data_IF_185543622889
#
_entry.id   IF_185543622889
#
_cell.length_a   1.000
_cell.length_b   1.000
_cell.length_c   1.000
_cell.angle_alpha   90.00
_cell.angle_beta   90.00
_cell.angle_gamma   90.00
#
_symmetry.space_group_name_H-M   'P 1'
#
loop_
_entity.id
_entity.type
_entity.pdbx_description
1 polymer ?
#
# COMPACT_ATOMS: atom_id res chain seq x y z
N UNK A 1 -66.32 -24.90 -10.45
CA UNK A 1 -64.86 -24.73 -10.10
C UNK A 1 -64.09 -23.20 -9.42
N UNK A 2 -64.59 -22.36 -8.69
CA UNK A 2 -64.29 -21.08 -8.27
C UNK A 2 -62.91 -20.53 -8.68
N UNK A 3 -62.47 -19.79 -9.36
CA UNK A 3 -61.14 -19.76 -9.49
C UNK A 3 -60.57 -18.96 -8.00
N UNK A 4 -58.82 -19.08 -7.82
CA UNK A 4 -58.28 -18.66 -7.08
C UNK A 4 -58.23 -17.15 -6.33
N UNK A 5 -58.30 -16.65 -5.39
CA UNK A 5 -58.23 -15.01 -5.58
C UNK A 5 -56.87 -14.41 -5.60
N UNK A 6 -56.58 -13.43 -5.85
CA UNK A 6 -55.28 -12.97 -6.13
C UNK A 6 -54.54 -12.39 -4.69
N UNK A 7 -53.63 -12.89 -4.62
CA UNK A 7 -52.55 -12.70 -3.42
C UNK A 7 -52.79 -11.30 -3.00
N UNK A 8 -53.87 -10.96 -1.53
CA UNK A 8 -54.10 -9.62 -1.26
C UNK A 8 -52.29 -9.47 -0.71
N UNK A 9 -51.72 -8.48 -1.30
CA UNK A 9 -50.69 -7.92 -0.40
C UNK A 9 -51.19 -6.84 0.71
N UNK A 10 -50.78 -7.34 2.18
CA UNK A 10 -51.20 -6.81 3.62
C UNK A 10 -50.44 -5.80 3.26
N UNK A 11 -51.42 -4.28 3.80
CA UNK A 11 -50.90 -3.09 3.38
C UNK A 11 -49.98 -2.76 4.56
N UNK A 12 -49.73 -3.54 5.44
CA UNK A 12 -48.69 -3.31 6.36
C UNK A 12 -47.14 -3.36 5.84
N UNK A 13 -47.46 -4.72 4.95
CA UNK A 13 -46.16 -5.09 4.18
C UNK A 13 -45.66 -4.25 3.07
N UNK A 14 -46.25 -3.53 2.72
CA UNK A 14 -46.16 -2.03 1.84
C UNK A 14 -45.83 -0.95 2.60
N UNK A 15 -46.44 -0.89 4.03
CA UNK A 15 -46.20 0.24 4.90
C UNK A 15 -44.70 0.04 5.29
N UNK A 16 -43.95 -1.11 5.34
CA UNK A 16 -42.84 -1.80 6.22
C UNK A 16 -41.85 -1.31 5.27
N UNK A 17 -42.01 -1.90 3.86
CA UNK A 17 -41.27 -1.77 2.79
C UNK A 17 -40.75 -0.56 2.56
N UNK A 18 -41.53 0.73 2.44
CA UNK A 18 -41.75 2.10 2.34
C UNK A 18 -40.82 2.67 3.73
N UNK A 19 -40.98 2.27 4.52
CA UNK A 19 -40.47 2.85 5.80
C UNK A 19 -38.62 2.37 5.71
N UNK A 20 -38.53 1.15 5.22
CA UNK A 20 -37.45 0.47 4.99
C UNK A 20 -36.54 1.34 3.87
N UNK A 21 -36.87 1.95 2.74
CA UNK A 21 -36.63 2.27 1.58
C UNK A 21 -36.47 3.82 2.32
N UNK A 22 -37.31 4.93 2.95
CA UNK A 22 -37.41 5.56 3.71
C UNK A 22 -35.86 5.94 4.30
N UNK A 23 -35.65 5.39 4.68
CA UNK A 23 -34.69 5.22 6.10
C UNK A 23 -33.23 4.38 5.51
N UNK A 24 -32.97 3.65 4.75
CA UNK A 24 -32.07 3.27 3.63
C UNK A 24 -31.42 4.85 2.77
N UNK A 25 -32.76 5.53 2.04
CA UNK A 25 -32.48 6.70 1.55
C UNK A 25 -31.45 7.89 2.71
N UNK A 26 -32.04 7.88 3.94
CA UNK A 26 -32.00 8.96 4.91
C UNK A 26 -30.39 8.15 5.13
N UNK A 27 -29.66 6.97 5.54
CA UNK A 27 -28.90 6.37 5.87
C UNK A 27 -27.39 7.00 4.57
N UNK A 28 -28.09 6.97 3.23
CA UNK A 28 -27.42 7.53 2.19
C UNK A 28 -26.91 8.55 1.91
N UNK A 29 -28.50 9.59 2.42
CA UNK A 29 -28.04 11.46 2.19
C UNK A 29 -26.92 11.10 3.83
N UNK A 30 -26.91 11.50 4.87
CA UNK A 30 -26.81 11.65 5.93
C UNK A 30 -25.10 10.83 6.56
N UNK A 31 -24.83 10.14 5.47
CA UNK A 31 -23.67 8.97 5.32
C UNK A 31 -22.72 8.98 6.85
N UNK A 32 -23.90 8.78 8.26
CA UNK A 32 -23.08 8.84 9.08
C UNK A 32 -21.69 7.91 9.44
N UNK A 33 -21.15 9.11 9.99
CA UNK A 33 -19.49 8.34 10.68
C UNK A 33 -19.34 6.81 10.40
N UNK A 34 -20.33 6.97 11.62
CA UNK A 34 -20.42 4.95 12.44
C UNK A 34 -20.54 3.99 11.29
N UNK A 35 -21.07 4.52 10.10
CA UNK A 35 -21.40 3.43 9.02
C UNK A 35 -20.49 3.60 8.01
N UNK A 36 -20.38 4.70 7.37
CA UNK A 36 -19.40 5.21 6.24
C UNK A 36 -17.93 5.83 7.01
N UNK A 37 -16.97 4.94 7.57
CA UNK A 37 -15.82 5.80 8.29
C UNK A 37 -14.81 6.34 6.91
N UNK A 38 -15.10 8.02 7.68
CA UNK A 38 -13.92 8.84 6.18
C UNK A 38 -12.97 7.89 5.57
N UNK A 39 -12.51 8.58 4.62
CA UNK A 39 -11.50 7.98 3.96
C UNK A 39 -9.89 7.87 4.41
N UNK A 40 -9.39 7.15 5.09
CA UNK A 40 -8.35 7.69 5.84
C UNK A 40 -7.50 8.77 4.64
N UNK A 41 -7.25 9.65 5.05
CA UNK A 41 -6.48 10.87 4.50
C UNK A 41 -5.05 9.74 3.70
N UNK A 42 -4.83 10.66 2.66
CA UNK A 42 -3.60 10.08 1.76
C UNK A 42 -2.35 10.28 2.57
N UNK A 43 -2.20 9.57 2.86
CA UNK A 43 -0.37 9.47 3.47
C UNK A 43 0.44 10.56 3.04
N UNK A 44 0.99 10.90 3.89
CA UNK A 44 1.86 12.65 2.93
C UNK A 44 2.91 12.11 2.77
N UNK A 45 3.17 12.43 1.85
CA UNK A 45 4.13 12.43 0.64
C UNK A 45 6.01 11.83 1.70
N UNK A 46 6.01 12.69 2.67
CA UNK A 46 7.13 12.57 3.36
C UNK A 46 6.98 11.13 4.52
N UNK A 47 5.90 11.07 4.66
CA UNK A 47 6.07 9.40 5.50
C UNK A 47 6.08 8.02 4.65
N UNK A 48 5.24 8.39 3.64
CA UNK A 48 5.54 7.14 2.28
C UNK A 48 7.07 6.99 1.86
N UNK A 49 7.89 8.46 1.95
CA UNK A 49 9.03 8.21 1.79
C UNK A 49 10.10 7.49 2.33
N UNK A 50 9.81 7.60 3.81
CA UNK A 50 10.60 7.64 4.89
C UNK A 50 10.06 5.90 4.75
N UNK A 51 8.63 5.65 4.92
CA UNK A 51 8.71 4.00 4.85
C UNK A 51 8.88 3.23 3.22
N UNK A 52 8.89 4.20 2.23
CA UNK A 52 9.78 3.63 1.13
C UNK A 52 11.76 3.37 1.37
N UNK A 53 11.91 3.81 2.41
CA UNK A 53 13.42 3.83 2.65
C UNK A 53 13.81 2.88 3.82
N UNK A 54 13.08 2.77 4.60
CA UNK A 54 12.82 1.85 5.58
C UNK A 54 13.00 0.70 4.89
N UNK A 55 11.84 0.32 3.74
CA UNK A 55 11.74 -1.18 3.58
C UNK A 55 13.12 -1.28 2.42
N UNK A 56 13.83 -0.83 1.68
CA UNK A 56 14.83 -0.52 0.65
C UNK A 56 15.89 -0.66 1.81
N UNK A 57 15.95 0.01 2.89
CA UNK A 57 17.25 -0.37 4.19
C UNK A 57 16.91 -2.12 4.41
N UNK A 58 15.81 -2.85 4.69
CA UNK A 58 15.94 -3.88 5.05
C UNK A 58 15.94 -4.76 3.89
N UNK A 59 15.75 -4.45 2.83
CA UNK A 59 16.19 -5.32 1.33
C UNK A 59 17.72 -5.85 1.18
N UNK A 60 18.11 -4.11 1.29
CA UNK A 60 19.43 -4.15 1.83
C UNK A 60 20.48 -5.17 2.32
N UNK A 61 19.41 -4.88 3.46
CA UNK A 61 20.51 -5.93 5.18
C UNK A 61 20.03 -7.27 4.74
N UNK A 62 19.31 -7.90 4.09
CA UNK A 62 19.41 -9.19 3.85
C UNK A 62 19.95 -9.27 2.46
N UNK A 63 20.51 -8.38 1.37
CA UNK A 63 21.11 -8.82 0.07
C UNK A 63 22.53 -8.96 0.59
N UNK A 64 22.66 -8.23 1.59
CA UNK A 64 24.15 -7.90 2.48
C UNK A 64 24.08 -9.10 3.66
N UNK A 65 23.22 -9.78 3.84
CA UNK A 65 23.63 -11.04 4.98
C UNK A 65 23.50 -12.50 4.36
N UNK A 66 22.56 -12.33 2.91
CA UNK A 66 22.86 -13.41 2.13
C UNK A 66 24.39 -13.40 1.42
N UNK A 67 25.01 -12.72 0.85
CA UNK A 67 26.11 -12.44 0.63
C UNK A 67 27.25 -12.70 1.84
N UNK A 68 27.23 -12.38 2.62
CA UNK A 68 28.32 -13.12 4.04
C UNK A 68 28.21 -14.14 4.17
N UNK A 69 26.76 -14.89 4.27
CA UNK A 69 26.27 -16.35 4.60
C UNK A 69 27.08 -17.22 3.39
N UNK A 70 26.65 -16.93 1.94
CA UNK A 70 27.28 -17.86 0.89
C UNK A 70 28.10 -17.32 0.37
N UNK A 71 29.03 -16.11 0.55
CA UNK A 71 30.31 -15.70 -0.23
C UNK A 71 29.39 -15.10 -1.76
N UNK A 72 28.23 -14.91 -2.33
CA UNK A 72 27.89 -14.48 -2.99
C UNK A 72 26.38 -13.70 -3.50
N UNK A 73 26.39 -12.78 -4.25
CA UNK A 73 25.09 -12.27 -4.10
C UNK A 73 24.09 -13.26 -4.71
N UNK A 74 22.10 -13.19 -4.00
CA UNK A 74 21.50 -13.61 -4.77
C UNK A 74 20.98 -13.53 -5.52
N UNK A 75 20.50 -14.55 -6.42
CA UNK A 75 20.16 -13.94 -8.01
C UNK A 75 18.92 -13.24 -8.13
N UNK A 76 17.91 -13.60 -7.05
CA UNK A 76 16.77 -12.72 -6.78
C UNK A 76 16.32 -12.26 -4.98
N UNK A 77 15.60 -11.39 -4.89
CA UNK A 77 15.44 -10.90 -3.21
C UNK A 77 14.33 -12.05 -3.12
N UNK A 78 13.95 -12.75 -3.43
CA UNK A 78 13.58 -14.40 -3.00
C UNK A 78 14.32 -14.98 -2.44
N UNK A 79 15.24 -15.00 -3.15
CA UNK A 79 16.50 -16.32 -2.85
C UNK A 79 17.28 -15.20 -1.43
N UNK A 80 16.74 -13.91 -0.84
CA UNK A 80 17.46 -13.32 -0.58
C UNK A 80 15.97 -13.42 1.08
N UNK A 81 15.15 -14.06 0.99
CA UNK A 81 14.28 -13.84 2.21
C UNK A 81 13.48 -13.03 1.68
N UNK A 82 12.99 -11.87 0.88
CA UNK A 82 12.39 -10.91 1.04
C UNK A 82 10.80 -11.73 0.55
N UNK A 83 10.28 -10.72 1.52
CA UNK A 83 8.50 -11.00 1.17
C UNK A 83 8.00 -9.58 0.71
N UNK A 84 8.54 -8.65 -0.15
CA UNK A 84 8.08 -7.50 -0.57
C UNK A 84 7.17 -8.09 -1.21
N UNK A 85 5.94 -7.39 -2.03
CA UNK A 85 4.94 -7.49 -2.40
C UNK A 85 5.25 -7.06 -3.83
N UNK A 86 5.84 -6.67 -4.20
CA UNK A 86 7.03 -6.19 -5.55
C UNK A 86 7.60 -4.56 -5.81
N UNK A 87 6.99 -4.04 -4.11
CA UNK A 87 7.25 -2.90 -4.18
C UNK A 87 9.03 -2.34 -4.50
N UNK A 88 9.99 -3.22 -4.29
CA UNK A 88 11.36 -3.17 -4.33
C UNK A 88 11.70 -4.34 -5.89
N UNK A 89 12.69 -3.33 -6.81
CA UNK A 89 13.08 -4.16 -7.92
C UNK A 89 14.56 -4.46 -7.41
N UNK A 90 15.28 -5.60 -7.75
CA UNK A 90 16.83 -5.95 -7.46
C UNK A 90 17.32 -6.23 -8.77
N UNK A 91 18.56 -5.12 -9.02
CA UNK A 91 19.04 -5.52 -10.27
C UNK A 91 20.54 -5.92 -9.64
N UNK A 92 21.41 -7.17 -10.23
CA UNK A 92 22.56 -7.16 -10.03
C UNK A 92 23.26 -6.32 -10.98
N UNK A 93 24.42 -5.55 -10.66
CA UNK A 93 24.96 -5.28 -12.12
C UNK A 93 26.66 -5.82 -11.92
N UNK A 94 27.14 -6.63 -10.51
CA UNK A 94 28.76 -7.22 -11.23
C UNK A 94 28.15 -8.18 -9.85
N UNK A 95 29.38 -8.86 -9.54
CA UNK A 95 29.68 -10.07 -8.66
C UNK A 95 29.13 -9.31 -7.01
N UNK A 96 30.22 -7.76 -7.03
CA UNK A 96 29.46 -7.59 -5.83
C UNK A 96 29.10 -6.42 -5.65
N UNK A 97 28.39 -5.84 -6.77
CA UNK A 97 27.62 -4.82 -7.09
C UNK A 97 26.22 -5.20 -7.09
N UNK A 98 25.04 -4.24 -6.49
CA UNK A 98 23.69 -4.48 -7.03
C UNK A 98 22.88 -3.15 -6.44
N UNK A 99 21.69 -3.08 -7.36
CA UNK A 99 20.78 -1.70 -7.26
C UNK A 99 19.58 -2.07 -6.83
N UNK A 100 18.74 -1.54 -5.74
CA UNK A 100 17.28 -1.27 -5.68
C UNK A 100 16.45 -0.36 -5.82
N UNK A 101 15.62 -0.59 -6.27
CA UNK A 101 15.01 0.49 -6.86
C UNK A 101 13.27 -0.11 -6.13
N UNK A 102 13.05 0.68 -4.79
CA UNK A 102 11.61 0.78 -4.47
C UNK A 102 10.77 1.98 -5.16
N UNK A 103 9.23 1.31 -5.31
CA UNK A 103 8.28 2.66 -6.35
C UNK A 103 7.15 2.43 -4.78
N UNK A 104 6.62 3.38 -4.68
CA UNK A 104 5.80 4.14 -4.10
C UNK A 104 4.80 4.86 -5.11
N UNK A 105 3.96 4.91 -6.08
CA UNK A 105 2.80 5.85 -6.99
C UNK A 105 4.05 6.07 -7.67
N UNK A 106 3.92 7.53 -7.55
CA UNK A 106 4.90 8.20 -8.35
C UNK A 106 6.48 8.69 -7.99
N UNK A 107 6.90 7.97 -6.45
CA UNK A 107 8.14 8.38 -5.89
C UNK A 107 8.44 6.96 -5.99
N UNK A 108 9.76 7.09 -6.54
CA UNK A 108 11.03 6.41 -6.92
C UNK A 108 12.32 6.37 -6.35
N UNK A 109 12.73 5.61 -5.41
CA UNK A 109 14.02 5.75 -4.92
C UNK A 109 15.01 4.85 -5.33
N UNK A 110 16.31 5.23 -5.83
CA UNK A 110 17.65 4.26 -6.12
C UNK A 110 18.48 4.15 -5.15
N UNK A 111 19.02 2.59 -4.95
CA UNK A 111 19.70 2.17 -4.05
C UNK A 111 21.15 1.71 -4.27
N UNK A 112 22.12 1.87 -4.56
CA UNK A 112 23.47 1.38 -5.04
C UNK A 112 24.11 1.10 -3.95
N UNK A 113 24.79 -0.56 -4.03
CA UNK A 113 25.93 -1.08 -2.84
C UNK A 113 26.73 -0.46 -2.56
N UNK A 114 27.53 0.23 -3.82
CA UNK A 114 28.36 1.24 -3.34
C UNK A 114 28.40 2.16 -2.45
N UNK A 115 27.26 2.88 -2.38
CA UNK A 115 26.93 3.91 -1.09
C UNK A 115 26.37 3.33 0.21
N UNK A 116 27.01 4.49 1.09
CA UNK A 116 27.04 3.69 2.12
C UNK A 116 25.11 3.73 2.78
N UNK A 117 25.21 2.84 3.63
CA UNK A 117 23.59 2.39 3.49
C UNK A 117 22.68 3.26 4.16
N UNK A 118 23.54 3.93 5.77
CA UNK A 118 22.92 5.23 6.16
C UNK A 118 23.00 6.51 5.53
N UNK A 119 23.34 6.22 4.68
CA UNK A 119 22.80 7.29 3.33
C UNK A 119 21.45 7.55 2.80
N UNK A 120 21.08 6.18 2.66
CA UNK A 120 19.68 5.53 2.26
C UNK A 120 18.52 6.37 3.31
N UNK A 121 19.24 6.79 4.74
CA UNK A 121 17.74 7.04 6.05
C UNK A 121 18.09 8.47 5.93
N UNK A 122 19.59 9.14 5.49
CA UNK A 122 19.98 10.32 5.48
C UNK A 122 19.26 11.31 4.78
N UNK A 123 19.63 10.73 3.09
CA UNK A 123 18.82 11.81 2.58
C UNK A 123 17.17 12.18 1.97
N UNK A 124 16.44 11.66 3.16
CA UNK A 124 15.07 12.12 3.46
C UNK A 124 15.11 13.45 3.27
N UNK A 125 15.91 14.04 4.36
CA UNK A 125 15.83 15.38 4.31
C UNK A 125 16.43 16.07 3.17
N UNK A 126 17.26 15.83 2.76
CA UNK A 126 17.82 16.59 1.51
C UNK A 126 17.06 16.91 0.34
N UNK A 127 16.45 15.72 0.16
CA UNK A 127 15.17 15.93 -1.41
C UNK A 127 14.15 16.79 -1.33
N UNK A 128 13.96 17.35 0.26
CA UNK A 128 12.42 18.13 0.14
C UNK A 128 13.14 19.46 0.97
N UNK A 129 14.26 20.11 0.46
CA UNK A 129 15.03 21.23 0.43
C UNK A 129 15.47 21.92 -0.71
N UNK A 130 14.91 20.95 -2.06
CA UNK A 130 15.04 21.67 -3.24
C UNK A 130 14.14 21.86 -3.95
N UNK A 131 12.89 22.18 -3.14
CA UNK A 131 11.50 22.06 -3.32
C UNK A 131 11.08 23.92 -3.22
N UNK A 132 11.79 24.62 -2.50
CA UNK A 132 11.86 26.24 -2.24
C UNK A 132 12.72 26.87 -3.03
N UNK A 133 12.97 27.08 -4.19
CA UNK A 133 13.71 27.68 -5.42
C UNK A 133 12.85 27.92 -6.10
#
# INVERSE_FOLDING_TARGET
MPPPRPPQKSPIVVGGWGLLLVVAVVLLVLRPTWLFPAPVAPEPLAVKEANLRMVLYIEAQRVNGYRELRGELPASLAQAGSQDDGLVTYRRLDAGRYELVGRAGTLTITYRSGEPLDALLGQSFKVIRDRTR
#
